data_IF_769534987766
#
_entry.id   IF_769534987766
#
_cell.length_a   1.000
_cell.length_b   1.000
_cell.length_c   1.000
_cell.angle_alpha   90.00
_cell.angle_beta   90.00
_cell.angle_gamma   90.00
#
_symmetry.space_group_name_H-M   'P 1'
#
loop_
_entity.id
_entity.type
_entity.pdbx_description
1 polymer ?
#
# COMPACT_ATOMS: atom_id res chain seq x y z
N UNK A 1 88.84 -46.00 -33.47
CA UNK A 1 87.36 -46.29 -32.48
C UNK A 1 87.75 -45.17 -31.85
N UNK A 2 86.96 -43.99 -31.50
CA UNK A 2 86.51 -43.14 -30.88
C UNK A 2 85.98 -41.96 -31.39
N UNK A 3 84.61 -41.60 -31.12
CA UNK A 3 83.65 -40.87 -31.59
C UNK A 3 83.78 -39.47 -31.94
N UNK A 4 83.48 -38.96 -32.94
CA UNK A 4 82.80 -37.12 -32.80
C UNK A 4 82.08 -36.82 -32.08
N UNK A 5 82.42 -36.16 -31.22
CA UNK A 5 81.22 -35.45 -29.94
C UNK A 5 80.87 -34.03 -30.97
N UNK A 6 79.80 -34.25 -31.78
CA UNK A 6 79.20 -33.32 -32.18
C UNK A 6 78.85 -32.02 -31.41
N UNK A 7 79.23 -31.20 -31.10
CA UNK A 7 78.63 -30.30 -30.26
C UNK A 7 77.81 -29.38 -31.58
N UNK A 8 76.16 -29.33 -31.53
CA UNK A 8 75.17 -28.83 -31.71
C UNK A 8 75.16 -26.92 -30.84
N UNK A 9 76.09 -26.21 -31.62
CA UNK A 9 75.91 -25.00 -31.31
C UNK A 9 74.88 -24.36 -31.23
N UNK A 10 74.23 -24.37 -30.35
CA UNK A 10 72.65 -23.83 -30.33
C UNK A 10 73.17 -22.29 -30.88
N UNK A 11 72.73 -22.40 -32.12
CA UNK A 11 72.64 -20.86 -32.81
C UNK A 11 71.86 -19.98 -31.94
N UNK A 12 72.76 -19.05 -31.55
CA UNK A 12 72.46 -17.87 -30.69
C UNK A 12 72.13 -16.48 -31.29
N UNK A 13 72.15 -16.71 -32.60
CA UNK A 13 71.55 -14.98 -33.58
C UNK A 13 70.59 -15.43 -34.36
N UNK A 14 69.60 -15.66 -33.88
CA UNK A 14 68.49 -15.35 -34.51
C UNK A 14 68.28 -13.57 -33.95
N UNK A 15 68.61 -12.70 -34.82
CA UNK A 15 68.66 -11.55 -34.79
C UNK A 15 67.13 -11.16 -34.97
N UNK A 16 66.32 -10.76 -34.23
CA UNK A 16 65.45 -10.42 -34.02
C UNK A 16 65.11 -8.74 -35.07
N UNK A 17 64.56 -9.17 -36.04
CA UNK A 17 63.81 -8.21 -37.44
C UNK A 17 63.01 -7.16 -36.46
N UNK A 18 63.37 -5.76 -37.01
CA UNK A 18 62.74 -4.04 -36.78
C UNK A 18 61.13 -4.57 -36.58
N UNK A 19 61.03 -4.94 -37.52
CA UNK A 19 59.30 -5.67 -37.51
C UNK A 19 58.73 -6.48 -36.64
N UNK A 20 59.86 -7.79 -36.09
CA UNK A 20 59.26 -8.34 -35.11
C UNK A 20 59.42 -7.54 -33.80
N UNK A 21 60.36 -6.93 -33.47
CA UNK A 21 60.22 -5.98 -32.35
C UNK A 21 59.27 -4.85 -32.43
N UNK A 22 58.80 -4.05 -33.45
CA UNK A 22 57.76 -3.07 -33.71
C UNK A 22 56.56 -3.83 -32.81
N UNK A 23 56.08 -5.09 -33.71
CA UNK A 23 54.82 -5.97 -33.65
C UNK A 23 54.85 -5.87 -32.08
N UNK A 24 56.06 -6.73 -31.46
CA UNK A 24 55.43 -7.35 -30.37
C UNK A 24 55.55 -6.16 -29.24
N UNK A 25 55.84 -4.98 -29.45
CA UNK A 25 55.88 -3.55 -28.54
C UNK A 25 54.27 -3.01 -28.87
N UNK A 26 53.55 -3.21 -30.12
CA UNK A 26 51.92 -2.72 -30.46
C UNK A 26 51.32 -3.63 -29.44
N UNK A 27 51.55 -5.20 -29.57
CA UNK A 27 50.98 -5.84 -28.99
C UNK A 27 50.99 -5.98 -27.27
N UNK A 28 51.71 -5.32 -26.85
CA UNK A 28 52.67 -5.20 -25.41
C UNK A 28 51.46 -4.26 -25.32
N UNK A 29 51.49 -3.07 -25.91
CA UNK A 29 50.75 -1.68 -25.57
C UNK A 29 49.06 -1.99 -25.98
N UNK A 30 48.60 -2.53 -26.88
CA UNK A 30 47.33 -3.28 -26.53
C UNK A 30 47.10 -3.69 -25.48
N UNK A 31 47.74 -5.03 -25.08
CA UNK A 31 47.47 -5.76 -23.98
C UNK A 31 47.59 -4.55 -22.40
N UNK A 32 48.01 -4.07 -22.24
CA UNK A 32 48.42 -2.84 -21.35
C UNK A 32 47.41 -2.02 -21.32
N UNK A 33 46.92 -1.22 -22.50
CA UNK A 33 45.64 -0.54 -22.65
C UNK A 33 44.10 -1.14 -22.91
N UNK A 34 44.10 -2.54 -23.15
CA UNK A 34 43.24 -2.83 -23.00
C UNK A 34 43.05 -3.83 -21.13
N UNK A 35 44.02 -3.90 -20.33
CA UNK A 35 44.18 -4.64 -19.19
C UNK A 35 43.52 -2.91 -17.97
N UNK A 36 44.25 -1.67 -18.57
CA UNK A 36 44.04 -0.43 -17.79
C UNK A 36 42.34 -0.12 -18.11
N UNK A 37 42.13 -0.14 -19.48
CA UNK A 37 40.35 0.23 -19.72
C UNK A 37 39.48 -0.44 -18.60
N UNK A 38 40.06 -2.05 -19.12
CA UNK A 38 39.05 -3.26 -18.10
C UNK A 38 38.95 -2.71 -16.45
N UNK A 39 40.42 -1.84 -15.78
CA UNK A 39 40.43 -1.87 -14.53
C UNK A 39 39.56 -0.44 -14.52
N UNK A 40 39.71 0.44 -15.23
CA UNK A 40 38.86 2.04 -15.55
C UNK A 40 37.35 1.45 -15.27
N UNK A 41 37.15 0.46 -15.76
CA UNK A 41 35.61 0.10 -16.05
C UNK A 41 34.88 -0.38 -14.51
N UNK A 42 36.06 -1.36 -14.00
CA UNK A 42 35.40 -2.12 -12.64
C UNK A 42 35.74 -0.80 -11.98
N UNK A 43 36.63 -0.28 -11.67
CA UNK A 43 36.39 0.86 -10.69
C UNK A 43 35.17 2.19 -10.76
N UNK A 44 35.27 2.25 -11.98
CA UNK A 44 33.94 3.08 -11.97
C UNK A 44 32.53 2.89 -11.98
N UNK A 45 32.36 1.15 -11.98
CA UNK A 45 31.35 0.02 -11.67
C UNK A 45 31.15 0.16 -10.39
N UNK A 46 31.89 -0.19 -9.31
CA UNK A 46 32.51 -0.12 -8.00
C UNK A 46 31.93 1.13 -7.02
N UNK A 47 32.34 2.28 -7.80
CA UNK A 47 32.44 3.37 -7.61
C UNK A 47 30.79 3.76 -7.38
N UNK A 48 30.28 3.36 -8.76
CA UNK A 48 28.82 3.84 -8.76
C UNK A 48 27.98 2.86 -7.85
N UNK A 49 28.42 1.63 -8.20
CA UNK A 49 27.51 0.31 -6.68
C UNK A 49 27.55 1.04 -5.60
N UNK A 50 29.05 1.30 -5.14
CA UNK A 50 29.01 1.92 -3.44
C UNK A 50 28.11 3.70 -2.88
N UNK A 51 28.07 4.42 -4.52
CA UNK A 51 27.34 5.47 -4.23
C UNK A 51 26.23 5.43 -4.69
N UNK A 52 25.29 4.11 -5.30
CA UNK A 52 24.40 3.88 -5.08
C UNK A 52 23.62 3.16 -3.85
N UNK A 53 24.49 2.70 -3.36
CA UNK A 53 24.08 1.93 -2.02
C UNK A 53 24.56 3.02 -0.83
N UNK A 54 24.83 3.60 -0.72
CA UNK A 54 25.34 5.29 -0.08
C UNK A 54 23.61 5.94 -0.22
N UNK A 55 23.61 6.17 -1.13
CA UNK A 55 22.12 7.39 -1.74
C UNK A 55 21.04 6.22 -1.00
N UNK A 56 20.80 4.99 -0.77
CA UNK A 56 19.87 4.51 -0.46
C UNK A 56 19.70 4.17 1.06
N UNK A 57 20.78 3.96 2.06
CA UNK A 57 20.81 4.14 2.80
C UNK A 57 20.85 5.59 3.50
N UNK A 58 21.28 6.45 3.35
CA UNK A 58 21.08 7.67 3.33
C UNK A 58 19.44 8.30 3.21
N UNK A 59 18.92 7.85 1.71
CA UNK A 59 17.23 8.09 2.14
C UNK A 59 16.79 7.35 2.74
N UNK A 60 17.24 5.82 3.53
CA UNK A 60 16.28 5.56 4.57
C UNK A 60 16.55 6.13 5.87
N UNK A 61 18.32 6.69 6.13
CA UNK A 61 18.04 7.19 7.77
C UNK A 61 17.83 8.63 7.37
N UNK A 62 17.21 9.38 6.26
CA UNK A 62 16.56 10.66 6.81
C UNK A 62 15.25 10.29 6.78
N UNK A 63 14.49 9.20 6.53
CA UNK A 63 13.29 8.32 6.07
C UNK A 63 12.88 8.46 7.20
N UNK A 64 13.98 7.96 8.08
CA UNK A 64 13.46 7.12 9.98
C UNK A 64 13.74 8.52 10.41
N UNK A 65 14.07 9.40 10.70
CA UNK A 65 14.44 10.13 11.14
C UNK A 65 12.83 10.93 11.37
N UNK A 66 12.78 11.79 10.08
CA UNK A 66 11.34 12.33 9.77
C UNK A 66 10.45 11.80 10.53
N UNK A 67 10.21 10.22 9.96
CA UNK A 67 9.27 9.61 10.54
C UNK A 67 9.07 9.32 12.16
N UNK A 68 10.29 9.34 12.81
CA UNK A 68 10.34 9.52 14.59
C UNK A 68 9.78 10.55 14.77
N UNK A 69 10.08 11.76 14.18
CA UNK A 69 9.61 13.06 14.61
C UNK A 69 7.65 13.60 13.88
N UNK A 70 7.74 12.83 12.90
CA UNK A 70 6.49 12.68 12.51
C UNK A 70 5.48 12.24 13.80
N UNK A 71 5.71 10.44 14.17
CA UNK A 71 5.46 10.01 15.37
C UNK A 71 5.05 10.93 16.47
N UNK A 72 6.12 11.41 16.62
CA UNK A 72 5.83 12.01 18.19
C UNK A 72 5.23 13.24 18.05
N UNK A 73 4.66 14.05 16.82
CA UNK A 73 4.01 14.80 16.48
C UNK A 73 2.50 14.59 16.60
N UNK A 74 2.32 13.16 16.51
CA UNK A 74 1.05 12.47 16.00
C UNK A 74 0.45 12.43 17.87
N UNK A 75 1.83 11.99 18.75
CA UNK A 75 1.06 11.38 20.16
C UNK A 75 1.00 12.99 20.62
N UNK A 76 1.46 14.06 20.51
CA UNK A 76 1.37 15.67 21.15
C UNK A 76 0.04 16.00 21.34
N UNK A 77 -0.11 15.96 22.65
CA UNK A 77 -1.36 16.56 23.41
C UNK A 77 -2.40 17.83 23.05
N UNK A 78 -1.40 18.14 21.80
CA UNK A 78 -2.09 19.62 21.26
C UNK A 78 -2.56 18.69 19.59
N UNK A 79 -3.98 18.78 19.48
CA UNK A 79 -4.61 18.34 18.05
C UNK A 79 -3.78 19.33 16.94
N UNK A 80 -3.35 20.41 17.06
CA UNK A 80 -2.87 20.85 16.19
C UNK A 80 -1.33 20.35 15.38
N UNK A 81 -1.05 20.51 16.83
CA UNK A 81 0.63 19.30 16.33
C UNK A 81 0.25 18.06 16.05
N UNK A 82 -0.75 17.19 16.48
CA UNK A 82 -1.11 15.77 16.20
C UNK A 82 -1.44 15.87 14.18
N UNK A 83 -2.35 17.06 13.83
CA UNK A 83 -2.74 17.19 12.59
C UNK A 83 -1.13 18.08 11.14
N UNK A 84 -0.34 18.34 12.19
CA UNK A 84 0.70 18.47 11.80
C UNK A 84 1.76 16.83 11.51
N UNK A 85 1.58 16.05 12.58
CA UNK A 85 2.00 15.03 12.42
C UNK A 85 1.52 13.56 11.40
N UNK A 86 0.36 13.78 11.31
CA UNK A 86 -0.61 13.34 10.11
C UNK A 86 -0.18 13.50 8.73
N UNK A 87 -0.31 14.80 8.51
CA UNK A 87 0.57 15.54 7.31
C UNK A 87 1.82 14.91 7.55
N UNK A 88 2.46 14.80 7.69
CA UNK A 88 3.82 14.82 7.71
C UNK A 88 4.11 12.72 7.07
N UNK A 89 3.58 12.22 8.08
CA UNK A 89 3.37 10.92 7.92
C UNK A 89 2.54 10.61 6.66
N UNK A 90 1.61 11.35 6.26
CA UNK A 90 1.31 10.88 4.84
C UNK A 90 2.05 11.32 4.10
N UNK A 91 2.79 12.51 4.04
CA UNK A 91 4.15 12.74 3.19
C UNK A 91 5.32 11.71 2.90
N UNK A 92 5.49 11.09 4.49
CA UNK A 92 6.25 10.42 4.60
C UNK A 92 5.93 8.59 3.52
N UNK A 93 4.54 8.80 3.91
CA UNK A 93 4.48 7.33 3.03
C UNK A 93 4.26 7.65 1.31
N UNK A 94 4.44 8.83 1.27
CA UNK A 94 4.62 8.74 -0.32
C UNK A 94 6.05 8.92 -1.07
N UNK A 95 6.97 9.29 -0.25
CA UNK A 95 7.90 9.49 -0.20
C UNK A 95 8.99 8.04 0.65
N UNK A 96 7.79 7.37 0.67
CA UNK A 96 8.74 5.63 1.36
C UNK A 96 9.99 5.12 0.47
N UNK A 97 11.19 5.02 0.73
CA UNK A 97 12.58 3.80 0.37
C UNK A 97 11.84 2.79 -0.58
N UNK A 98 10.89 2.08 0.34
CA UNK A 98 10.58 0.61 0.26
C UNK A 98 9.10 1.09 0.61
N UNK A 99 8.61 -0.37 -0.14
CA UNK A 99 6.88 -1.01 0.72
C UNK A 99 6.77 -1.01 2.02
N UNK A 100 8.01 -1.85 2.66
CA UNK A 100 7.79 -2.08 3.86
C UNK A 100 7.97 -0.66 4.89
N UNK A 101 8.34 0.83 4.44
CA UNK A 101 8.32 1.47 5.61
C UNK A 101 6.89 2.61 4.67
N UNK A 102 6.74 2.43 3.70
CA UNK A 102 5.03 2.65 3.56
C UNK A 102 4.32 2.20 3.95
N UNK A 103 4.08 0.20 4.23
CA UNK A 103 3.01 -0.05 4.85
C UNK A 103 3.33 0.53 6.47
N UNK A 104 4.55 0.43 6.88
CA UNK A 104 4.84 1.03 8.64
C UNK A 104 4.01 2.27 8.60
N UNK A 105 4.38 3.23 7.86
CA UNK A 105 3.46 5.09 7.94
C UNK A 105 1.72 4.62 8.08
N UNK A 106 1.54 3.87 7.07
CA UNK A 106 -0.03 2.98 6.83
C UNK A 106 -0.79 2.55 8.02
N UNK A 107 0.20 1.80 8.95
CA UNK A 107 0.14 1.18 10.02
C UNK A 107 -0.14 1.89 11.44
N UNK A 108 0.69 2.76 11.45
CA UNK A 108 0.26 3.61 12.42
C UNK A 108 -0.87 4.81 12.17
N UNK A 109 -0.76 5.23 10.91
CA UNK A 109 -1.92 6.18 11.21
C UNK A 109 -3.55 5.20 11.46
N UNK A 110 -3.53 4.06 11.06
CA UNK A 110 -4.33 2.66 11.09
C UNK A 110 -4.36 2.34 12.83
N UNK A 111 -3.39 2.51 13.67
CA UNK A 111 -3.47 2.31 14.93
C UNK A 111 -3.94 3.49 15.95
N UNK A 112 -3.48 4.70 14.88
CA UNK A 112 -3.91 6.02 15.76
C UNK A 112 -5.29 5.76 15.76
N UNK A 113 -6.08 5.11 14.81
CA UNK A 113 -7.45 5.71 14.57
C UNK A 113 -7.93 4.54 15.23
N UNK A 114 -7.41 3.12 15.75
CA UNK A 114 -7.81 2.10 16.56
C UNK A 114 -8.07 2.83 17.85
N UNK A 115 -7.24 3.68 18.40
CA UNK A 115 -6.85 4.14 19.62
C UNK A 115 -8.95 4.36 20.40
N UNK A 116 -8.89 4.16 21.59
CA UNK A 116 -10.32 4.50 22.12
C UNK A 116 -10.33 6.08 22.42
N UNK A 117 -10.93 6.37 22.19
CA UNK A 117 -11.66 7.94 22.37
C UNK A 117 -12.42 8.80 23.20
N UNK A 118 -12.76 9.50 23.82
CA UNK A 118 -14.12 10.10 24.76
C UNK A 118 -15.28 10.27 23.99
N UNK A 119 -15.94 9.84 23.87
CA UNK A 119 -17.54 10.00 23.62
C UNK A 119 -17.95 11.51 23.17
N UNK A 120 -18.77 11.89 22.18
CA UNK A 120 -18.96 13.40 22.35
C UNK A 120 -20.26 13.52 23.58
N UNK A 121 -19.34 14.55 24.40
CA UNK A 121 -20.16 14.98 25.64
C UNK A 121 -21.23 15.89 25.27
N UNK A 122 -21.90 15.98 23.96
CA UNK A 122 -23.24 16.68 23.63
C UNK A 122 -22.85 18.25 23.74
N UNK A 123 -23.83 18.99 23.94
CA UNK A 123 -23.97 20.58 23.20
C UNK A 123 -24.29 21.31 24.91
N UNK A 124 -24.43 20.38 25.83
CA UNK A 124 -24.55 21.45 26.89
C UNK A 124 -23.52 22.12 27.51
N UNK A 125 -23.65 23.67 27.24
CA UNK A 125 -22.67 24.69 27.50
C UNK A 125 -21.70 24.52 29.18
N UNK A 126 -22.16 23.56 29.99
CA UNK A 126 -21.39 22.63 31.08
C UNK A 126 -20.38 22.08 30.75
N UNK A 127 -20.24 21.12 29.34
CA UNK A 127 -19.48 20.48 28.62
C UNK A 127 -18.96 20.85 27.53
N UNK A 128 -18.66 22.14 27.39
CA UNK A 128 -18.01 23.31 26.15
C UNK A 128 -16.98 22.76 25.81
N UNK A 129 -15.69 23.35 27.42
CA UNK A 129 -14.23 22.73 26.89
C UNK A 129 -13.92 21.43 26.06
N UNK A 130 -14.61 20.59 27.02
CA UNK A 130 -14.47 18.97 26.81
C UNK A 130 -15.31 18.81 25.40
N UNK A 131 -15.99 19.28 24.72
CA UNK A 131 -16.64 19.01 23.42
C UNK A 131 -15.73 19.47 22.90
N UNK A 132 -15.34 20.95 23.06
CA UNK A 132 -14.28 21.40 21.59
C UNK A 132 -12.95 20.52 21.14
N UNK A 133 -12.82 19.85 22.92
CA UNK A 133 -11.31 18.70 22.50
C UNK A 133 -11.85 17.93 21.67
N UNK A 134 -12.67 17.31 22.36
CA UNK A 134 -13.18 16.25 21.52
C UNK A 134 -13.75 16.35 20.08
N UNK A 135 -14.09 17.37 19.35
CA UNK A 135 -13.87 18.12 18.09
C UNK A 135 -12.73 17.83 17.29
N UNK A 136 -12.15 18.68 18.06
CA UNK A 136 -10.72 19.19 17.67
C UNK A 136 -10.10 17.44 17.22
N UNK A 137 -9.89 16.47 18.19
CA UNK A 137 -9.49 15.42 17.92
C UNK A 137 -10.20 13.94 16.81
N UNK A 138 -11.53 14.53 16.79
CA UNK A 138 -12.48 14.19 15.80
C UNK A 138 -12.01 14.35 14.49
N UNK A 139 -11.21 15.93 14.20
CA UNK A 139 -10.96 16.46 12.88
C UNK A 139 -9.49 15.92 12.93
N UNK A 140 -8.67 15.53 13.91
CA UNK A 140 -7.49 14.53 13.71
C UNK A 140 -8.19 13.19 12.66
N UNK A 141 -9.06 12.61 13.29
CA UNK A 141 -9.14 11.19 12.83
C UNK A 141 -10.13 11.20 11.16
N UNK A 142 -10.67 12.15 11.37
CA UNK A 142 -11.38 12.57 9.84
C UNK A 142 -10.25 13.06 8.62
N UNK A 143 -9.20 13.20 9.22
CA UNK A 143 -8.03 13.88 8.26
C UNK A 143 -7.34 13.04 7.57
N UNK A 144 -7.42 11.68 8.86
CA UNK A 144 -6.38 10.50 8.65
C UNK A 144 -7.43 9.86 7.65
N UNK A 145 -9.05 9.49 8.08
CA UNK A 145 -9.71 8.93 7.06
C UNK A 145 -10.08 9.19 5.72
N UNK A 146 -9.72 10.99 5.52
CA UNK A 146 -9.74 11.12 4.43
C UNK A 146 -8.44 11.55 3.69
N UNK A 147 -7.35 11.27 4.27
CA UNK A 147 -5.98 11.26 3.73
C UNK A 147 -5.74 9.63 3.56
N UNK A 148 -6.56 8.60 3.77
CA UNK A 148 -6.58 7.44 3.57
C UNK A 148 -6.89 7.63 2.09
N UNK A 149 -8.42 8.18 1.63
CA UNK A 149 -9.16 7.50 0.93
C UNK A 149 -8.54 8.14 -0.30
N UNK A 150 -7.60 9.71 -0.37
CA UNK A 150 -7.23 10.39 -1.69
C UNK A 150 -6.02 9.91 -1.93
N UNK A 151 -5.42 8.75 -1.30
CA UNK A 151 -4.25 8.29 -1.37
C UNK A 151 -4.23 6.78 -2.20
N UNK A 152 -5.70 6.05 -2.14
CA UNK A 152 -6.01 5.31 -2.70
C UNK A 152 -6.68 5.34 -4.07
N UNK A 153 -7.25 6.41 -4.30
CA UNK A 153 -7.85 6.99 -5.55
C UNK A 153 -6.61 7.22 -6.60
N UNK A 154 -7.07 6.45 -7.49
CA UNK A 154 -6.06 7.35 -8.82
C UNK A 154 -6.41 8.43 -9.05
N UNK A 155 -5.13 9.02 -9.95
CA UNK A 155 -5.52 10.73 -10.20
C UNK A 155 -5.92 10.41 -11.86
N UNK A 156 -7.13 11.87 -11.31
CA UNK A 156 -8.25 11.80 -12.27
C UNK A 156 -8.18 11.66 -13.68
N UNK A 157 -8.46 10.74 -14.92
CA UNK A 157 -8.07 10.67 -15.70
C UNK A 157 -7.29 9.10 -16.44
N UNK A 158 -6.80 9.08 -15.50
CA UNK A 158 -5.49 7.97 -15.26
C UNK A 158 -5.79 6.52 -14.64
N UNK A 159 -6.10 5.59 -15.52
CA UNK A 159 -5.87 4.24 -14.60
C UNK A 159 -4.58 3.31 -14.01
N UNK A 160 -3.97 3.90 -13.70
CA UNK A 160 -2.41 3.64 -13.43
C UNK A 160 -2.42 4.58 -11.81
N UNK A 161 -1.85 3.75 -10.80
CA UNK A 161 -1.38 4.46 -9.54
C UNK A 161 -0.61 5.85 -9.87
N UNK A 162 -0.66 6.63 -9.20
CA UNK A 162 0.18 7.63 -9.14
C UNK A 162 1.27 7.17 -8.59
N UNK A 163 3.06 7.75 -8.72
CA UNK A 163 3.92 7.46 -7.54
C UNK A 163 3.69 8.34 -6.85
N UNK A 164 3.77 7.48 -5.84
CA UNK A 164 3.24 7.74 -4.30
C UNK A 164 1.87 7.08 -3.84
N UNK A 165 0.73 6.93 -4.85
CA UNK A 165 -0.46 5.61 -4.15
C UNK A 165 -0.35 4.90 -3.47
N UNK A 166 -0.98 4.65 -2.28
CA UNK A 166 -1.33 3.33 -1.19
C UNK A 166 -1.97 2.13 -2.01
N UNK A 167 -1.99 2.05 -2.63
CA UNK A 167 -2.74 0.99 -3.70
C UNK A 167 -1.91 -0.18 -3.59
N UNK A 168 -2.11 -1.19 -2.99
CA UNK A 168 -1.64 -2.49 -2.65
C UNK A 168 -1.11 -2.69 -1.35
N UNK A 169 -1.12 -2.01 -0.48
CA UNK A 169 -0.77 -1.91 1.27
C UNK A 169 -1.79 -1.87 1.82
N UNK A 170 -1.50 -2.66 2.76
CA UNK A 170 -2.89 -3.54 3.30
C UNK A 170 -2.89 -2.28 4.35
N UNK A 171 -4.67 -1.96 5.01
CA UNK A 171 -5.27 -1.40 5.31
C UNK A 171 -6.12 -2.07 6.49
N UNK A 172 -5.91 -1.72 7.99
CA UNK A 172 -6.36 -2.23 9.01
C UNK A 172 -7.10 -1.35 9.97
N UNK A 173 -8.38 -1.40 9.56
CA UNK A 173 -9.63 -0.44 9.92
C UNK A 173 -10.02 -1.17 11.33
N UNK A 174 -9.79 -2.10 11.97
CA UNK A 174 -10.36 -3.26 12.62
C UNK A 174 -10.87 -1.96 13.79
N UNK A 175 -12.01 -2.07 14.23
CA UNK A 175 -12.52 -1.50 15.35
C UNK A 175 -13.20 -0.20 15.14
N UNK A 176 -12.18 0.24 14.22
CA UNK A 176 -12.03 1.75 14.35
C UNK A 176 -14.01 2.19 13.91
N UNK A 177 -14.04 3.21 14.72
CA UNK A 177 -15.64 4.20 14.56
C UNK A 177 -15.33 5.10 13.06
N UNK A 178 -15.60 5.09 12.20
CA UNK A 178 -15.85 5.59 10.67
C UNK A 178 -16.83 6.62 11.08
N UNK A 179 -17.09 8.08 11.39
CA UNK A 179 -18.29 8.95 11.42
C UNK A 179 -17.87 10.24 10.76
N UNK A 180 -17.21 9.91 9.44
CA UNK A 180 -16.29 10.81 8.78
C UNK A 180 -16.83 10.25 7.06
N UNK A 181 -16.51 11.49 6.55
CA UNK A 181 -16.85 10.37 4.72
C UNK A 181 -14.90 9.71 4.23
N UNK A 182 -15.20 9.15 3.54
CA UNK A 182 -13.68 8.27 2.99
C UNK A 182 -14.53 7.63 1.48
N UNK A 183 -13.27 7.85 1.08
CA UNK A 183 -13.78 7.79 -0.54
C UNK A 183 -12.74 6.82 -1.38
N UNK A 184 -13.33 5.58 -1.84
CA UNK A 184 -12.04 4.96 -2.64
C UNK A 184 -12.92 5.03 -4.15
N UNK A 185 -13.29 5.84 -4.95
CA UNK A 185 -13.77 5.80 -5.82
C UNK A 185 -12.92 5.44 -7.35
N UNK A 186 -12.76 3.93 -7.73
CA UNK A 186 -11.89 3.54 -8.90
C UNK A 186 -10.65 3.21 -8.04
N UNK A 187 -10.43 2.99 -6.72
CA UNK A 187 -9.43 2.05 -5.76
C UNK A 187 -9.36 1.03 -6.84
N UNK A 188 -7.85 0.51 -6.75
CA UNK A 188 -7.87 -0.85 -7.02
C UNK A 188 -6.76 -1.48 -5.54
N UNK A 189 -7.77 -2.54 -5.16
CA UNK A 189 -6.94 -3.15 -4.17
C UNK A 189 -6.88 -4.47 -4.70
N UNK A 190 -5.52 -4.47 -5.20
CA UNK A 190 -4.67 -6.19 -5.26
C UNK A 190 -4.45 -6.51 -4.95
N UNK A 191 -4.24 -7.76 -4.08
CA UNK A 191 -3.07 -8.30 -3.52
C UNK A 191 -3.48 -8.49 -1.96
N UNK A 192 -4.17 -6.80 -1.39
CA UNK A 192 -3.94 -6.23 -0.15
C UNK A 192 -4.57 -7.06 0.94
N UNK A 193 -4.70 -6.45 2.22
CA UNK A 193 -5.88 -6.94 3.23
C UNK A 193 -6.14 -5.37 3.35
N UNK A 194 -7.64 -5.32 3.36
CA UNK A 194 -8.30 -4.68 3.89
C UNK A 194 -9.18 -5.44 4.97
N UNK A 195 -9.14 -4.46 6.28
CA UNK A 195 -10.19 -4.74 7.08
C UNK A 195 -11.02 -3.85 7.68
N UNK A 196 -12.22 -4.05 7.65
CA UNK A 196 -12.93 -2.92 8.52
C UNK A 196 -13.34 -4.19 9.58
N UNK A 197 -13.29 -5.43 10.00
CA UNK A 197 -13.30 -6.12 10.67
C UNK A 197 -14.15 -5.57 12.66
N UNK A 198 -15.16 -5.67 12.93
CA UNK A 198 -15.80 -5.19 14.19
C UNK A 198 -15.70 -3.52 13.66
N UNK A 199 -15.38 -3.15 12.51
CA UNK A 199 -15.73 -1.50 12.51
C UNK A 199 -17.05 -0.91 12.89
N UNK A 200 -17.46 0.14 13.22
CA UNK A 200 -18.60 0.84 13.60
C UNK A 200 -18.60 1.93 12.17
N UNK A 201 -19.56 1.89 11.33
CA UNK A 201 -19.93 3.01 10.16
C UNK A 201 -21.50 3.61 10.92
N UNK A 202 -21.24 4.33 11.53
CA UNK A 202 -21.89 5.32 12.47
C UNK A 202 -22.43 6.93 11.63
N UNK A 203 -22.02 7.65 11.19
CA UNK A 203 -22.10 8.85 10.16
C UNK A 203 -21.02 8.31 8.79
N UNK A 204 -21.47 9.66 7.97
CA UNK A 204 -20.59 10.18 6.80
C UNK A 204 -20.96 9.06 5.56
N UNK A 205 -20.08 9.03 4.50
CA UNK A 205 -20.41 8.66 3.33
C UNK A 205 -19.15 8.09 3.55
N UNK A 206 -19.10 6.19 2.61
CA UNK A 206 -18.20 5.77 2.53
C UNK A 206 -18.47 5.31 1.10
N UNK A 207 -17.54 5.73 -0.06
CA UNK A 207 -17.42 4.77 -1.32
C UNK A 207 -17.00 4.03 -1.48
N UNK A 208 -17.06 2.61 -2.24
CA UNK A 208 -16.60 2.06 -2.72
C UNK A 208 -16.96 1.66 -4.10
N UNK A 209 -17.29 2.76 -4.94
CA UNK A 209 -18.04 2.98 -6.34
C UNK A 209 -17.06 2.72 -7.23
N UNK A 210 -17.38 1.63 -8.12
CA UNK A 210 -16.61 1.57 -9.38
C UNK A 210 -14.76 0.82 -8.84
N UNK A 211 -14.58 0.67 -7.58
CA UNK A 211 -13.56 -0.13 -6.44
C UNK A 211 -13.56 -1.06 -7.62
N UNK A 212 -12.23 -2.04 -7.45
CA UNK A 212 -11.47 -3.17 -8.16
C UNK A 212 -11.27 -3.82 -7.34
N UNK A 213 -12.04 -5.01 -6.48
CA UNK A 213 -11.16 -5.74 -5.30
C UNK A 213 -10.37 -7.07 -5.97
N UNK A 214 -9.07 -7.55 -6.34
CA UNK A 214 -8.55 -8.61 -6.79
C UNK A 214 -7.48 -8.85 -5.95
N UNK A 215 -7.55 -10.67 -5.69
CA UNK A 215 -6.62 -11.51 -5.35
C UNK A 215 -6.06 -10.86 -3.79
N UNK A 216 -7.09 -10.13 -3.42
CA UNK A 216 -7.30 -9.82 -1.94
C UNK A 216 -8.00 -9.86 -0.74
N UNK A 217 -8.47 -9.63 -0.08
CA UNK A 217 -9.17 -9.73 1.24
C UNK A 217 -9.43 -8.77 1.89
N UNK A 218 -11.00 -8.47 1.54
CA UNK A 218 -12.08 -7.59 2.80
C UNK A 218 -12.80 -7.83 3.75
N UNK A 219 -12.34 -7.23 4.58
CA UNK A 219 -13.11 -7.93 5.57
C UNK A 219 -14.12 -7.15 6.47
N UNK A 220 -15.41 -6.98 6.57
CA UNK A 220 -16.60 -6.46 7.31
C UNK A 220 -17.56 -7.49 8.01
N UNK A 221 -16.23 -8.10 8.68
CA UNK A 221 -16.85 -9.48 9.74
C UNK A 221 -17.08 -8.59 10.92
N UNK A 222 -18.13 -8.94 10.94
CA UNK A 222 -18.87 -8.38 12.76
C UNK A 222 -18.59 -6.41 12.24
N UNK A 223 -18.77 -5.89 11.35
CA UNK A 223 -19.11 -5.03 11.20
C UNK A 223 -20.51 -4.49 11.33
N UNK A 224 -20.53 -2.83 12.04
CA UNK A 224 -22.07 -2.38 12.58
C UNK A 224 -22.18 -1.10 11.30
N UNK A 225 -23.09 -0.99 10.47
CA UNK A 225 -23.42 -0.12 9.82
C UNK A 225 -24.66 0.60 10.36
N UNK A 226 -24.64 1.80 10.96
CA UNK A 226 -25.92 2.44 11.48
C UNK A 226 -25.47 3.57 11.39
N UNK A 227 -26.38 4.59 10.30
CA UNK A 227 -26.38 6.03 10.00
C UNK A 227 -25.58 6.47 8.80
N UNK A 228 -24.53 5.50 8.31
CA UNK A 228 -23.47 5.31 7.11
C UNK A 228 -24.25 5.48 6.04
N UNK A 229 -23.76 6.41 4.74
CA UNK A 229 -24.45 5.65 3.63
C UNK A 229 -22.60 5.29 3.25
N UNK A 230 -23.52 3.69 2.97
CA UNK A 230 -21.92 3.03 2.18
C UNK A 230 -22.12 2.22 0.59
N UNK A 231 -21.53 2.76 -0.47
CA UNK A 231 -21.93 2.36 -1.34
C UNK A 231 -20.70 1.40 -2.31
N UNK A 232 -20.93 -0.10 -2.42
CA UNK A 232 -20.49 -0.90 -3.48
C UNK A 232 -20.88 -0.78 -5.20
N UNK A 233 -21.46 0.50 -5.41
CA UNK A 233 -22.16 0.55 -6.15
C UNK A 233 -21.03 0.10 -7.77
N UNK A 234 -21.40 -0.41 -8.74
CA UNK A 234 -20.51 -0.82 -9.80
C UNK A 234 -19.24 -1.01 -9.11
N UNK A 235 -18.80 -1.86 -8.03
CA UNK A 235 -17.56 -2.57 -7.53
C UNK A 235 -17.88 -3.81 -7.92
N UNK A 236 -16.15 -4.42 -8.93
CA UNK A 236 -15.91 -5.35 -9.13
C UNK A 236 -14.87 -5.98 -8.11
N UNK A 237 -15.58 -7.57 -8.02
CA UNK A 237 -15.09 -8.26 -6.95
C UNK A 237 -14.98 -9.42 -7.82
N UNK A 238 -13.31 -9.47 -8.26
CA UNK A 238 -12.81 -10.51 -8.78
C UNK A 238 -11.61 -11.34 -8.53
N UNK A 239 -11.91 -12.34 -8.39
CA UNK A 239 -10.69 -13.39 -7.56
C UNK A 239 -10.30 -13.43 -6.12
N UNK A 240 -10.93 -12.67 -5.43
CA UNK A 240 -10.62 -12.58 -4.00
C UNK A 240 -12.11 -12.59 -2.90
N UNK A 241 -11.49 -12.28 -1.60
CA UNK A 241 -12.44 -12.69 -0.68
C UNK A 241 -13.29 -11.69 0.34
N UNK A 242 -14.42 -11.12 0.06
CA UNK A 242 -15.44 -10.13 0.82
C UNK A 242 -16.27 -11.17 2.07
N UNK A 243 -16.20 -10.51 3.15
CA UNK A 243 -16.28 -10.96 4.19
C UNK A 243 -17.27 -10.32 5.00
N UNK A 244 -18.75 -10.40 4.82
CA UNK A 244 -19.82 -9.98 5.85
C UNK A 244 -19.99 -10.55 7.29
N UNK A 245 -19.95 -11.53 7.25
CA UNK A 245 -20.02 -12.82 8.22
C UNK A 245 -20.30 -11.65 9.61
N UNK A 246 -21.44 -11.98 9.93
CA UNK A 246 -22.34 -11.14 11.33
C UNK A 246 -22.32 -9.81 11.30
N UNK A 247 -21.72 -9.36 9.73
CA UNK A 247 -22.51 -8.05 10.50
C UNK A 247 -23.80 -7.50 10.07
N UNK A 248 -23.93 -5.89 10.81
CA UNK A 248 -25.28 -5.66 11.00
C UNK A 248 -25.43 -4.54 10.68
N UNK A 249 -26.57 -4.97 9.93
CA UNK A 249 -27.24 -4.09 8.64
C UNK A 249 -28.38 -3.12 9.29
N UNK A 250 -28.34 -1.43 9.47
CA UNK A 250 -29.55 -1.16 10.68
C UNK A 250 -29.94 0.30 10.00
N UNK A 251 -29.79 1.05 10.60
CA UNK A 251 -30.16 2.45 10.09
C UNK A 251 -29.27 3.02 9.35
N UNK A 252 -28.01 2.46 8.95
CA UNK A 252 -27.43 3.20 7.27
C UNK A 252 -28.08 2.14 6.26
N UNK A 253 -27.53 3.01 4.79
CA UNK A 253 -28.19 2.36 4.19
C UNK A 253 -26.36 1.98 2.98
N UNK A 254 -26.47 0.47 2.64
CA UNK A 254 -25.62 -0.01 1.84
C UNK A 254 -26.12 -0.55 0.17
N UNK A 255 -25.41 0.27 -0.50
CA UNK A 255 -25.88 -0.04 -1.44
C UNK A 255 -24.48 -1.18 -2.33
N UNK A 256 -25.27 -1.86 -3.16
CA UNK A 256 -24.67 -3.00 -4.24
C UNK A 256 -24.94 -2.86 -5.40
N UNK A 257 -25.62 -1.79 -6.59
CA UNK A 257 -26.36 -1.70 -7.61
C UNK A 257 -25.39 -1.75 -8.80
N UNK A 258 -25.69 -2.49 -9.74
CA UNK A 258 -24.33 -2.89 -10.25
C UNK A 258 -22.98 -3.63 -10.06
N UNK A 259 -23.12 -4.19 -8.93
CA UNK A 259 -22.14 -4.63 -8.72
C UNK A 259 -21.76 -5.83 -9.34
N UNK A 260 -20.63 -6.44 -9.71
CA UNK A 260 -19.91 -7.20 -10.00
C UNK A 260 -19.38 -8.69 -9.56
N UNK A 261 -20.13 -9.73 -9.52
CA UNK A 261 -19.44 -10.78 -8.48
C UNK A 261 -18.81 -12.00 -8.82
N UNK A 262 -17.90 -11.69 -9.65
CA UNK A 262 -17.27 -12.61 -10.43
C UNK A 262 -15.91 -13.82 -10.15
N UNK A 263 -16.31 -14.89 -9.50
CA UNK A 263 -15.01 -15.59 -9.18
C UNK A 263 -14.31 -15.61 -8.09
N UNK A 264 -15.38 -14.31 -7.09
CA UNK A 264 -14.91 -13.99 -5.83
C UNK A 264 -15.88 -14.71 -4.82
N UNK A 265 -14.94 -15.17 -3.33
CA UNK A 265 -15.76 -15.51 -2.04
C UNK A 265 -16.76 -14.38 -1.63
N UNK A 266 -17.88 -14.86 -1.29
CA UNK A 266 -18.48 -13.70 -0.66
C UNK A 266 -19.66 -14.03 0.17
N UNK A 267 -18.95 -13.68 1.31
CA UNK A 267 -20.01 -14.55 2.37
C UNK A 267 -21.02 -13.24 3.36
N UNK A 268 -21.94 -13.58 3.72
CA UNK A 268 -22.92 -12.84 4.39
C UNK A 268 -23.38 -13.27 5.38
N UNK A 269 -22.83 -14.87 5.62
CA UNK A 269 -23.02 -15.79 6.92
C UNK A 269 -23.49 -15.14 8.12
N UNK A 270 -24.88 -15.31 8.57
CA UNK A 270 -24.74 -14.65 10.06
C UNK A 270 -25.33 -13.42 10.15
N UNK A 271 -24.91 -12.69 8.88
CA UNK A 271 -25.24 -10.82 8.73
C UNK A 271 -26.83 -10.94 9.13
N UNK A 272 -27.09 -10.12 10.02
CA UNK A 272 -28.74 -9.43 10.38
C UNK A 272 -28.30 -8.05 9.92
N UNK A 273 -30.14 -7.90 10.08
CA UNK A 273 -30.89 -6.52 9.95
C UNK A 273 -31.33 -6.99 7.57
N UNK A 274 -31.99 -5.47 7.31
CA UNK A 274 -32.51 -5.82 5.76
C UNK A 274 -31.44 -5.92 5.10
N UNK A 275 -31.64 -6.46 4.11
CA UNK A 275 -31.00 -6.62 3.39
C UNK A 275 -30.07 -5.87 2.17
N UNK A 276 -29.22 -5.54 2.04
CA UNK A 276 -28.40 -4.35 1.48
C UNK A 276 -29.13 -4.04 0.01
N UNK A 277 -29.18 -2.69 -0.53
CA UNK A 277 -29.91 -1.91 -1.54
C UNK A 277 -29.35 -2.62 -2.76
N UNK A 278 -29.94 -3.14 -3.50
CA UNK A 278 -29.10 -3.88 -4.81
C UNK A 278 -28.42 -4.83 -4.88
N UNK A 279 -28.46 -5.25 -3.71
CA UNK A 279 -27.28 -6.63 -3.60
C UNK A 279 -27.85 -8.25 -4.36
N UNK A 280 -29.30 -8.10 -4.40
CA UNK A 280 -29.98 -9.44 -5.00
C UNK A 280 -30.00 -9.49 -5.80
N UNK A 281 -30.55 -8.36 -6.56
CA UNK A 281 -30.23 -8.15 -8.01
C UNK A 281 -28.55 -8.22 -8.83
N UNK A 282 -27.61 -7.80 -8.32
CA UNK A 282 -26.17 -7.50 -8.36
C UNK A 282 -25.73 -9.32 -8.27
N UNK A 283 -26.50 -10.20 -7.38
CA UNK A 283 -26.00 -11.60 -7.03
C UNK A 283 -26.72 -12.32 -7.91
N UNK A 284 -27.86 -12.22 -8.53
CA UNK A 284 -28.93 -12.68 -9.28
C UNK A 284 -29.42 -14.00 -8.71
N UNK A 285 -30.41 -14.84 -9.72
CA UNK A 285 -31.06 -15.97 -9.04
C UNK A 285 -31.38 -17.23 -9.94
N UNK A 286 -30.50 -17.96 -9.81
CA UNK A 286 -30.17 -18.05 -8.32
C UNK A 286 -28.95 -17.78 -7.77
N UNK A 287 -28.52 -17.69 -6.61
CA UNK A 287 -26.98 -17.04 -6.22
C UNK A 287 -26.31 -17.96 -6.51
N UNK A 288 -24.91 -17.43 -7.29
CA UNK A 288 -23.56 -18.57 -7.45
C UNK A 288 -23.72 -19.61 -6.13
N UNK A 289 -22.66 -20.57 -6.10
CA UNK A 289 -22.39 -21.10 -5.45
C UNK A 289 -21.10 -20.51 -4.30
N UNK A 290 -20.49 -19.14 -4.78
CA UNK A 290 -19.28 -18.57 -4.34
C UNK A 290 -19.67 -17.31 -3.48
N UNK A 291 -21.28 -16.93 -3.57
CA UNK A 291 -22.19 -16.39 -2.63
C UNK A 291 -22.78 -17.07 -1.69
N UNK A 292 -22.65 -16.70 -0.25
CA UNK A 292 -23.29 -17.12 0.97
C UNK A 292 -24.10 -15.97 1.45
N UNK A 293 -25.44 -16.24 1.40
CA UNK A 293 -26.55 -15.20 1.92
C UNK A 293 -27.59 -15.60 3.37
N UNK A 294 -27.67 -14.57 3.87
CA UNK A 294 -28.59 -15.53 5.15
C UNK A 294 -29.99 -15.91 4.93
N UNK A 295 -30.42 -16.88 5.58
CA UNK A 295 -32.03 -17.30 4.97
C UNK A 295 -32.93 -16.47 4.62
N UNK A 296 -32.97 -15.70 5.87
CA UNK A 296 -34.13 -14.22 5.48
C UNK A 296 -33.81 -13.41 4.52
N UNK A 297 -33.13 -13.40 4.31
CA UNK A 297 -33.21 -12.18 2.83
C UNK A 297 -33.43 -12.94 1.38
N UNK A 298 -33.73 -14.13 1.15
CA UNK A 298 -33.74 -14.92 0.49
C UNK A 298 -35.51 -15.30 0.33
N UNK A 299 -35.89 -14.88 1.27
CA UNK A 299 -37.57 -15.27 1.88
C UNK A 299 -38.49 -13.84 2.07
N UNK A 300 -37.49 -12.92 1.62
CA UNK A 300 -38.21 -11.44 1.26
C UNK A 300 -38.76 -10.70 0.17
N UNK A 301 -38.51 -11.66 -0.49
CA UNK A 301 -39.54 -11.71 -1.88
C UNK A 301 -40.60 -12.10 -1.69
N UNK A 302 -41.66 -10.77 -2.28
CA UNK A 302 -43.94 -10.71 -2.21
C UNK A 302 -43.52 -11.60 -3.36
#
# INVERSE_FOLDING_TARGET
MVALLGFQRIDSTAKLDAKTLFDLVKLSFGVVAGAGALVALVVAYRRQRVDEVGAHREATRLHTERFSQAVEQLGSDSPAVRLGGVHALAGLTDDAPDRGLRQTCIDVLCAYLQLPFTPDPGDDPAHQEEHHRYLAFRKVRHTILRLIGDHYRPPRGTLRPAAGSWQGCDLDLTGVTIDGDMEFYHASFYGSVVSFHSATFSDGRVSFEGTSFSGGTVSFVGATFSGSYVSFDRASLSGGTVLFGGATFSDGAVAFGDAAFSGSTVDFDRATGPAPDGLLSAVGTPPPITVSLPAGWLTSSP
#
